data_IF_596244392281
#
_entry.id   IF_596244392281
#
_cell.length_a   1.000
_cell.length_b   1.000
_cell.length_c   1.000
_cell.angle_alpha   90.00
_cell.angle_beta   90.00
_cell.angle_gamma   90.00
#
_symmetry.space_group_name_H-M   'P 1'
#
loop_
_entity.id
_entity.type
_entity.pdbx_description
1 polymer ?
#
# COMPACT_ATOMS: atom_id res chain seq x y z
N UNK A 1 2.37 -27.44 -6.11
CA UNK A 1 3.20 -25.84 -6.61
C UNK A 1 2.93 -24.79 -5.55
N UNK A 2 4.25 -23.74 -5.63
CA UNK A 2 3.55 -22.83 -4.73
C UNK A 2 3.08 -21.88 -5.66
N UNK A 3 3.17 -21.64 -7.14
CA UNK A 3 2.21 -20.39 -7.89
C UNK A 3 1.27 -21.65 -8.71
N UNK A 4 0.14 -21.04 -8.84
CA UNK A 4 -0.94 -21.36 -9.50
C UNK A 4 -0.64 -20.58 -11.06
N UNK A 5 -0.93 -21.17 -12.22
CA UNK A 5 -0.91 -20.71 -13.57
C UNK A 5 -2.35 -21.34 -14.07
N UNK A 6 -3.24 -21.73 -13.54
CA UNK A 6 -4.17 -22.62 -13.75
C UNK A 6 -5.66 -22.17 -14.13
N UNK A 7 -5.69 -21.54 -12.68
CA UNK A 7 -7.25 -20.86 -12.13
C UNK A 7 -7.04 -19.43 -13.62
N UNK A 8 -6.65 -18.53 -13.46
CA UNK A 8 -6.59 -17.58 -14.57
C UNK A 8 -5.73 -17.37 -15.15
N UNK A 9 -5.63 -17.45 -16.65
CA UNK A 9 -4.68 -17.78 -17.94
C UNK A 9 -3.80 -16.26 -18.09
N UNK A 10 -4.79 -14.87 -17.30
CA UNK A 10 -3.77 -14.02 -17.41
C UNK A 10 -3.02 -13.38 -16.09
N UNK A 11 -2.80 -14.52 -15.42
CA UNK A 11 -2.42 -14.10 -13.85
C UNK A 11 -1.58 -15.32 -13.48
N UNK A 12 -0.89 -14.99 -12.55
CA UNK A 12 0.03 -15.65 -11.74
C UNK A 12 -0.52 -15.80 -10.46
N UNK A 13 -0.86 -16.77 -9.71
CA UNK A 13 -1.46 -16.77 -7.98
C UNK A 13 -0.38 -17.73 -7.32
N UNK A 14 -0.79 -16.96 -6.27
CA UNK A 14 -0.07 -18.22 -5.02
C UNK A 14 -1.28 -18.95 -4.68
N UNK A 15 -0.49 -20.71 -4.31
CA UNK A 15 -1.36 -21.53 -3.88
C UNK A 15 -1.50 -21.35 -2.87
N UNK A 16 -2.77 -20.86 -1.99
CA UNK A 16 -3.09 -20.51 -0.79
C UNK A 16 -4.09 -20.26 0.01
N UNK A 17 -5.51 -20.25 -1.59
CA UNK A 17 -6.79 -20.06 -0.57
C UNK A 17 -7.82 -20.12 -1.77
N UNK A 18 -7.73 -21.90 -1.96
CA UNK A 18 -9.20 -21.80 -3.13
C UNK A 18 -10.48 -21.25 -2.48
N UNK A 19 -10.68 -20.68 -1.69
CA UNK A 19 -11.94 -19.97 -1.10
C UNK A 19 -12.04 -18.91 -1.76
N UNK A 20 -11.15 -18.05 -2.23
CA UNK A 20 -11.01 -16.81 -2.83
C UNK A 20 -10.91 -16.76 -4.31
N UNK A 21 -10.47 -17.57 -5.21
CA UNK A 21 -10.82 -18.49 -6.55
C UNK A 21 -12.25 -18.19 -7.19
N UNK A 22 -13.13 -18.17 -6.23
CA UNK A 22 -14.29 -19.02 -6.39
C UNK A 22 -15.23 -17.10 -6.32
N UNK A 23 -14.66 -16.54 -5.29
CA UNK A 23 -15.48 -14.91 -5.27
C UNK A 23 -15.03 -13.30 -5.70
N UNK A 24 -15.59 -13.35 -7.00
CA UNK A 24 -16.19 -12.20 -8.14
C UNK A 24 -14.84 -11.34 -8.04
N UNK A 25 -14.78 -11.19 -9.68
CA UNK A 25 -14.36 -9.92 -10.89
C UNK A 25 -14.28 -8.93 -10.00
N UNK A 26 -15.00 -8.53 -8.69
CA UNK A 26 -15.00 -7.09 -8.40
C UNK A 26 -14.79 -7.04 -6.83
N UNK A 27 -13.52 -7.39 -6.63
CA UNK A 27 -12.42 -7.27 -5.34
C UNK A 27 -11.73 -5.86 -5.50
N UNK A 28 -12.02 -5.25 -4.89
CA UNK A 28 -10.78 -4.13 -4.71
C UNK A 28 -9.40 -4.90 -4.62
N UNK A 29 -7.89 -3.79 -4.88
CA UNK A 29 -6.77 -4.50 -4.74
C UNK A 29 -6.32 -4.80 -3.76
N UNK A 30 -6.55 -4.15 -2.70
CA UNK A 30 -6.07 -4.35 -1.02
C UNK A 30 -6.61 -5.56 -0.92
N UNK A 31 -7.38 -6.42 -1.15
CA UNK A 31 -7.79 -8.11 -0.74
C UNK A 31 -7.33 -8.64 -1.93
N UNK A 32 -6.96 -8.45 -2.87
CA UNK A 32 -6.35 -9.34 -3.58
C UNK A 32 -4.42 -9.59 -4.13
N UNK A 33 -3.92 -8.64 -3.81
CA UNK A 33 -2.88 -7.87 -3.93
C UNK A 33 -1.65 -9.06 -2.88
N UNK A 34 -1.74 -9.82 -2.17
CA UNK A 34 -1.30 -11.07 -1.34
C UNK A 34 -1.16 -12.02 -2.22
N UNK A 35 -2.11 -12.38 -3.47
CA UNK A 35 -2.84 -13.62 -3.88
C UNK A 35 -2.63 -13.36 -5.67
N UNK A 36 -2.77 -12.56 -6.01
CA UNK A 36 -2.33 -11.87 -7.23
C UNK A 36 -1.23 -11.33 -7.97
N UNK A 37 -0.83 -12.03 -8.48
CA UNK A 37 0.77 -11.22 -9.28
C UNK A 37 0.06 -9.51 -9.60
N UNK A 38 -0.70 -10.20 -10.88
CA UNK A 38 -1.33 -8.81 -11.90
C UNK A 38 -1.89 -7.56 -10.54
N UNK A 39 -2.70 -8.02 -9.22
CA UNK A 39 -2.82 -7.17 -8.30
C UNK A 39 -1.92 -6.29 -7.91
N UNK A 40 -1.22 -6.96 -8.00
CA UNK A 40 0.30 -6.71 -6.77
C UNK A 40 1.16 -5.92 -8.00
N UNK A 41 0.98 -5.99 -9.25
CA UNK A 41 2.03 -5.64 -10.00
C UNK A 41 0.88 -4.06 -10.49
N UNK A 42 0.06 -3.87 -10.28
CA UNK A 42 -0.70 -3.14 -10.76
C UNK A 42 -0.42 -1.87 -9.48
N UNK A 43 0.05 -1.60 -8.11
CA UNK A 43 -0.43 -1.16 -7.39
C UNK A 43 1.62 -1.00 -7.03
N UNK A 44 2.73 -2.18 -7.39
CA UNK A 44 3.81 -1.90 -7.49
C UNK A 44 4.45 -0.46 -7.08
N UNK A 45 3.88 0.13 -7.88
CA UNK A 45 4.68 1.20 -8.63
C UNK A 45 3.67 2.61 -8.23
N UNK A 46 3.91 4.06 -7.68
CA UNK A 46 3.39 4.87 -7.13
C UNK A 46 2.93 5.06 -8.34
N UNK A 47 3.36 5.53 -9.32
CA UNK A 47 3.58 6.28 -10.48
C UNK A 47 4.16 5.54 -11.73
N UNK A 48 3.91 5.10 -13.11
CA UNK A 48 4.75 4.74 -14.18
C UNK A 48 5.00 5.34 -15.12
N UNK A 49 6.35 5.60 -15.40
CA UNK A 49 6.27 6.26 -16.37
C UNK A 49 5.63 6.24 -17.79
N UNK A 50 6.06 7.13 -19.00
CA UNK A 50 4.74 6.87 -19.86
C UNK A 50 5.74 5.91 -20.63
N UNK A 51 6.71 5.58 -21.12
CA UNK A 51 7.02 4.65 -21.73
C UNK A 51 7.59 3.17 -20.69
N UNK A 52 7.30 2.85 -19.64
CA UNK A 52 7.37 1.90 -18.96
C UNK A 52 5.92 0.78 -18.59
N UNK A 53 5.71 0.14 -18.91
CA UNK A 53 4.41 -1.12 -19.00
C UNK A 53 5.24 -2.45 -18.50
N UNK A 54 4.20 -3.34 -18.19
CA UNK A 54 4.08 -4.50 -17.40
C UNK A 54 3.35 -5.74 -18.24
N UNK A 55 4.03 -6.46 -18.20
CA UNK A 55 2.67 -7.55 -19.58
C UNK A 55 3.30 -8.75 -18.55
N UNK A 56 2.14 -9.28 -18.52
CA UNK A 56 1.92 -10.76 -17.26
C UNK A 56 0.98 -11.29 -17.93
N UNK A 57 1.55 -12.80 -18.63
CA UNK A 57 0.01 -13.83 -19.46
C UNK A 57 0.44 -13.31 -20.70
N UNK A 58 1.11 -12.62 -21.38
CA UNK A 58 0.76 -11.71 -22.81
C UNK A 58 -0.40 -10.38 -22.45
N UNK A 59 -0.51 -9.88 -21.41
CA UNK A 59 -1.66 -8.99 -21.23
C UNK A 59 -0.65 -7.97 -20.06
N UNK A 60 -1.60 -6.52 -20.91
CA UNK A 60 -1.00 -5.26 -20.28
C UNK A 60 -1.28 -5.69 -18.53
N UNK A 61 -0.51 -5.18 -17.86
CA UNK A 61 -1.09 -4.88 -16.38
C UNK A 61 -1.49 -3.35 -16.10
N UNK A 62 -2.36 -2.98 -15.78
CA UNK A 62 -3.35 -1.71 -15.97
C UNK A 62 -2.29 -1.01 -14.12
N UNK A 63 -2.10 0.19 -14.45
CA UNK A 63 -1.68 0.54 -13.62
C UNK A 63 -2.89 1.54 -12.64
N UNK A 64 -2.58 1.38 -11.21
CA UNK A 64 -3.44 1.46 -10.04
C UNK A 64 -3.03 2.09 -9.57
N UNK A 65 -3.35 3.35 -9.47
CA UNK A 65 -2.83 4.76 -8.28
C UNK A 65 -3.38 4.40 -6.95
N UNK A 66 -3.71 4.00 -5.92
CA UNK A 66 -4.27 3.79 -4.70
C UNK A 66 -5.09 5.13 -4.17
N UNK A 67 -4.36 5.90 -4.13
CA UNK A 67 -4.89 7.44 -3.95
C UNK A 67 -6.12 7.86 -4.83
N UNK A 68 -5.88 7.51 -5.96
CA UNK A 68 -7.46 8.01 -6.66
C UNK A 68 -8.63 7.08 -6.18
N UNK A 69 -8.86 6.54 -5.30
CA UNK A 69 -9.98 5.57 -4.98
C UNK A 69 -10.35 6.47 -3.43
N UNK A 70 -9.33 6.71 -3.06
CA UNK A 70 -9.87 7.39 -1.45
C UNK A 70 -11.05 8.53 -1.34
N UNK A 71 -11.85 8.22 -0.81
CA UNK A 71 -13.06 8.93 -0.31
C UNK A 71 -12.91 9.90 0.23
N UNK A 72 -13.10 11.51 0.51
CA UNK A 72 -12.71 12.27 1.61
C UNK A 72 -11.97 12.81 1.49
N UNK A 73 -10.97 12.96 0.32
CA UNK A 73 -9.44 13.08 0.58
C UNK A 73 -9.23 14.16 0.87
N UNK A 74 -7.79 13.91 1.97
CA UNK A 74 -6.88 14.94 2.63
C UNK A 74 -5.37 14.99 2.50
N UNK A 75 -5.07 15.92 2.57
CA UNK A 75 -3.54 15.71 2.48
C UNK A 75 -2.81 16.44 4.19
N UNK A 76 -2.06 15.39 5.01
CA UNK A 76 -1.26 15.77 6.18
C UNK A 76 0.03 16.03 5.75
N UNK A 77 0.52 17.12 6.34
CA UNK A 77 2.04 17.17 6.01
C UNK A 77 2.88 16.51 7.63
N UNK A 78 3.66 16.05 7.07
CA UNK A 78 4.86 15.75 8.21
C UNK A 78 6.22 16.11 7.73
N UNK A 79 6.93 16.26 8.59
CA UNK A 79 7.90 17.86 8.63
C UNK A 79 9.38 16.88 9.61
N UNK A 80 9.63 15.41 9.91
CA UNK A 80 10.73 14.93 10.69
C UNK A 80 11.70 15.85 10.60
N UNK A 81 12.13 15.82 11.77
CA UNK A 81 13.94 16.04 12.02
C UNK A 81 14.81 14.73 11.83
N UNK A 82 15.69 15.00 10.42
CA UNK A 82 16.67 14.03 10.21
C UNK A 82 18.26 13.93 10.65
N UNK A 83 19.35 13.76 10.51
CA UNK A 83 20.13 13.57 10.87
C UNK A 83 20.71 15.14 11.10
N UNK A 84 21.02 16.03 11.37
CA UNK A 84 22.51 17.47 10.84
C UNK A 84 20.92 18.44 10.56
N UNK A 85 19.83 18.56 11.69
CA UNK A 85 19.19 19.41 10.98
C UNK A 85 18.32 19.63 9.69
N UNK A 86 18.72 18.39 9.03
CA UNK A 86 18.10 18.92 7.56
C UNK A 86 16.21 18.13 8.15
N UNK A 87 15.37 19.12 7.21
CA UNK A 87 13.83 18.70 7.64
C UNK A 87 13.38 18.10 5.68
N UNK A 88 13.04 17.04 5.88
CA UNK A 88 12.19 16.34 4.85
C UNK A 88 10.71 16.29 4.86
N UNK A 89 9.68 17.54 3.78
CA UNK A 89 8.53 17.56 3.75
C UNK A 89 8.04 15.93 3.00
N UNK A 90 7.30 15.46 3.78
CA UNK A 90 6.57 14.46 3.55
C UNK A 90 4.82 14.96 3.78
N UNK A 91 4.49 14.42 2.24
CA UNK A 91 3.24 14.85 1.86
C UNK A 91 2.19 12.95 1.85
N UNK A 92 1.79 13.45 3.04
CA UNK A 92 0.73 11.95 3.22
C UNK A 92 -0.69 12.40 2.38
N UNK A 93 -1.19 11.54 1.88
CA UNK A 93 -3.08 11.04 0.81
C UNK A 93 -3.74 10.52 1.80
N UNK A 94 -4.28 10.76 2.72
CA UNK A 94 -5.44 10.51 3.76
C UNK A 94 -7.02 10.68 3.22
N UNK A 95 -7.99 9.04 3.11
CA UNK A 95 -8.41 8.77 2.34
C UNK A 95 -9.53 8.00 3.61
N UNK A 96 -10.65 7.96 2.85
CA UNK A 96 -11.89 6.83 2.95
C UNK A 96 -11.99 5.51 1.86
N UNK A 97 -11.40 4.42 2.10
CA UNK A 97 -11.73 3.34 1.52
C UNK A 97 -13.03 2.79 1.00
N UNK A 98 -14.38 2.94 1.39
CA UNK A 98 -15.44 2.31 1.32
C UNK A 98 -15.40 0.74 1.10
N UNK A 99 -14.83 0.26 0.02
CA UNK A 99 -15.15 -0.74 -0.53
C UNK A 99 -14.33 -1.86 -0.41
N UNK A 100 -12.85 -2.00 0.26
CA UNK A 100 -12.09 -2.50 0.61
C UNK A 100 -11.93 -3.65 1.66
N UNK A 101 -12.98 -3.37 2.72
CA UNK A 101 -13.45 -3.72 4.29
C UNK A 101 -11.38 -3.41 4.81
N UNK A 102 -10.64 -2.82 4.19
CA UNK A 102 -9.16 -2.24 4.74
C UNK A 102 -9.12 -1.28 5.19
N UNK A 103 -7.82 -0.74 5.85
CA UNK A 103 -7.41 -0.05 6.46
C UNK A 103 -5.44 -0.04 6.40
N UNK A 104 -5.32 0.83 6.44
CA UNK A 104 -4.05 1.21 6.85
C UNK A 104 -3.15 1.72 5.74
N UNK A 105 -1.70 2.54 6.05
CA UNK A 105 -0.89 2.74 5.05
C UNK A 105 -0.21 2.07 4.00
N UNK A 106 0.15 2.77 2.70
CA UNK A 106 0.49 2.07 1.70
C UNK A 106 1.83 3.02 1.49
N UNK A 107 3.22 2.61 1.56
CA UNK A 107 4.10 2.74 2.05
C UNK A 107 5.39 2.79 1.01
N UNK A 108 6.03 3.96 -0.14
CA UNK A 108 6.35 3.66 -0.69
C UNK A 108 7.95 4.26 -0.85
N UNK A 109 8.92 3.66 -1.08
CA UNK A 109 9.70 4.39 -1.45
C UNK A 109 11.11 4.60 -2.94
N UNK A 110 11.17 5.20 -2.68
CA UNK A 110 11.96 5.73 -4.65
C UNK A 110 10.79 5.03 -5.77
N UNK A 111 9.63 5.84 -5.72
CA UNK A 111 8.29 5.30 -6.47
C UNK A 111 8.17 3.81 -6.37
N UNK A 112 8.58 3.04 -5.81
CA UNK A 112 8.40 1.27 -5.35
C UNK A 112 7.97 1.20 -3.70
N UNK A 113 6.62 0.45 -3.76
CA UNK A 113 5.74 -0.36 -3.19
C UNK A 113 6.51 -0.86 -1.77
N UNK A 114 6.68 -0.64 -0.90
CA UNK A 114 7.07 -1.66 0.42
C UNK A 114 6.35 -1.95 1.08
N UNK A 115 5.60 -1.16 2.18
CA UNK A 115 4.11 -1.72 2.65
C UNK A 115 3.12 -1.69 2.44
N UNK A 116 2.41 -3.00 1.89
CA UNK A 116 0.86 -2.24 1.22
C UNK A 116 -0.02 -2.42 2.22
N UNK A 117 -0.87 -1.43 2.55
CA UNK A 117 -1.52 -1.29 3.57
C UNK A 117 -1.57 -1.70 5.23
N UNK A 118 -0.54 -0.86 5.34
CA UNK A 118 0.03 -1.33 6.75
C UNK A 118 -0.87 -1.02 8.08
N UNK A 119 -1.08 -1.68 8.73
CA UNK A 119 -1.85 -1.07 9.82
C UNK A 119 -1.11 -0.81 11.14
N UNK A 120 -1.03 0.50 11.36
CA UNK A 120 -0.03 0.85 12.31
C UNK A 120 -1.19 1.30 13.43
N UNK A 121 -2.76 1.34 13.41
CA UNK A 121 -3.66 1.27 14.81
C UNK A 121 -4.19 -0.47 14.43
N UNK A 122 -4.11 -0.70 15.50
CA UNK A 122 -4.85 -2.15 15.83
C UNK A 122 -6.04 -1.64 16.34
N UNK A 123 -6.53 -2.01 15.19
CA UNK A 123 -8.76 -1.40 15.46
C UNK A 123 -9.19 -2.01 16.99
N UNK A 124 -9.50 -1.51 17.50
CA UNK A 124 -10.20 -2.62 18.97
C UNK A 124 -11.81 -2.23 18.61
N UNK A 125 -12.21 -2.50 19.83
CA UNK A 125 -13.71 -2.53 19.89
C UNK A 125 -14.89 -1.46 19.11
N UNK A 126 -13.79 -0.10 19.43
CA UNK A 126 -14.49 1.18 19.28
C UNK A 126 -14.07 1.27 17.36
N UNK A 127 -13.72 1.11 16.73
CA UNK A 127 -13.56 0.86 15.41
C UNK A 127 -13.19 2.41 14.38
N UNK A 128 -12.15 2.71 15.25
CA UNK A 128 -11.69 3.99 14.88
C UNK A 128 -10.91 4.02 14.22
N UNK A 129 -10.57 4.22 13.00
CA UNK A 129 -9.59 4.26 11.64
C UNK A 129 -9.98 3.20 10.70
N UNK A 130 -11.29 2.39 10.86
CA UNK A 130 -11.61 1.45 10.26
C UNK A 130 -12.24 2.43 8.56
N UNK A 131 -11.96 1.49 7.77
CA UNK A 131 -11.61 2.30 5.92
C UNK A 131 -10.84 3.10 5.93
N UNK A 132 -10.23 3.88 6.97
CA UNK A 132 -8.70 4.89 6.67
C UNK A 132 -7.86 4.51 6.13
N UNK A 133 -7.60 5.01 4.67
CA UNK A 133 -5.90 4.47 4.34
C UNK A 133 -5.49 5.45 3.87
N UNK A 134 -4.15 5.37 4.02
CA UNK A 134 -3.26 6.37 3.57
C UNK A 134 -2.05 6.09 2.26
N UNK A 135 -1.44 7.01 1.68
CA UNK A 135 -0.33 6.88 1.01
C UNK A 135 0.60 7.84 1.03
N UNK A 136 2.11 7.67 1.20
CA UNK A 136 2.81 8.10 1.23
C UNK A 136 4.03 7.58 1.00
N UNK A 137 5.46 8.18 0.83
CA UNK A 137 6.43 8.00 0.63
C UNK A 137 7.78 8.70 1.06
N UNK A 138 8.22 7.75 2.55
CA UNK A 138 8.89 8.83 2.89
C UNK A 138 10.49 8.24 2.54
N UNK A 139 11.19 8.86 1.47
CA UNK A 139 12.35 8.58 1.34
C UNK A 139 13.80 8.63 2.37
N UNK A 140 13.82 8.72 3.25
CA UNK A 140 14.43 9.27 4.55
C UNK A 140 14.49 7.99 5.55
N UNK A 141 13.85 6.76 5.11
CA UNK A 141 13.66 6.21 6.17
C UNK A 141 14.32 4.63 4.86
N UNK A 142 15.29 3.91 5.25
CA UNK A 142 15.84 3.07 4.64
C UNK A 142 14.95 0.94 4.43
N UNK A 143 14.48 1.03 3.40
CA UNK A 143 14.22 -0.15 3.31
C UNK A 143 15.11 -1.36 3.54
N UNK A 144 14.54 -2.90 4.27
CA UNK A 144 15.03 -3.96 4.41
C UNK A 144 16.15 -4.45 2.89
N UNK A 145 16.76 -4.96 3.18
CA UNK A 145 17.63 -5.45 1.69
C UNK A 145 16.27 -6.61 0.91
N UNK A 146 15.71 -7.20 1.75
CA UNK A 146 14.43 -7.89 0.47
C UNK A 146 13.78 -6.90 -0.21
N UNK A 147 13.36 -5.57 0.39
CA UNK A 147 12.62 -4.56 -0.10
C UNK A 147 10.92 -4.83 0.63
N UNK A 148 10.81 -5.37 1.53
CA UNK A 148 9.32 -5.98 2.10
C UNK A 148 9.42 -5.29 3.32
N UNK A 149 10.24 -4.33 3.91
CA UNK A 149 10.03 -3.90 5.09
C UNK A 149 10.79 -2.86 5.38
N UNK A 150 10.93 -1.57 6.48
CA UNK A 150 12.39 -1.11 6.62
C UNK A 150 12.93 -1.55 7.97
N UNK A 151 14.12 -0.80 7.56
CA UNK A 151 14.96 -1.05 9.14
C UNK A 151 14.32 -0.43 10.00
N UNK A 152 14.25 -1.06 11.62
CA UNK A 152 13.65 -0.60 12.66
C UNK A 152 14.51 0.60 13.42
N UNK A 153 14.71 1.52 12.87
CA UNK A 153 15.45 2.78 13.02
C UNK A 153 14.53 3.35 14.12
N UNK A 154 14.96 4.45 14.55
CA UNK A 154 14.55 5.38 15.29
C UNK A 154 13.66 6.51 15.06
N UNK A 155 13.93 6.35 13.46
CA UNK A 155 12.91 7.64 12.37
C UNK A 155 12.07 6.76 11.75
N UNK A 156 12.11 5.25 11.60
CA UNK A 156 10.97 4.33 11.48
C UNK A 156 9.82 4.45 12.36
N UNK A 157 10.08 4.81 13.63
CA UNK A 157 9.52 4.56 15.12
C UNK A 157 9.11 5.82 15.00
N UNK A 158 9.49 6.87 14.85
CA UNK A 158 8.59 8.28 14.93
C UNK A 158 7.44 8.26 13.87
N UNK A 159 7.94 8.10 12.68
CA UNK A 159 6.78 7.66 11.14
C UNK A 159 5.98 6.44 11.55
N UNK A 160 5.82 5.55 12.14
CA UNK A 160 4.39 4.86 13.30
C UNK A 160 3.65 5.91 13.61
N UNK A 161 4.48 6.13 14.73
CA UNK A 161 3.99 7.07 15.99
C UNK A 161 3.27 8.31 15.18
N UNK A 162 3.25 8.81 13.98
CA UNK A 162 3.17 9.93 13.48
C UNK A 162 1.66 9.50 12.58
N UNK A 163 1.83 8.26 11.94
CA UNK A 163 0.99 7.71 10.69
C UNK A 163 -0.37 7.39 12.10
N UNK A 164 -0.21 6.61 13.32
CA UNK A 164 -1.10 6.65 14.38
C UNK A 164 -1.62 7.65 14.52
N UNK A 165 -0.85 9.19 14.81
CA UNK A 165 -1.67 10.27 14.84
C UNK A 165 -2.27 10.98 13.75
N UNK A 166 -2.33 10.51 12.75
CA UNK A 166 -2.56 10.99 11.33
C UNK A 166 -4.06 10.14 10.97
N UNK A 167 -3.93 9.31 11.50
CA UNK A 167 -5.37 8.14 11.35
C UNK A 167 -6.75 9.09 12.82
N UNK A 168 -5.95 9.30 13.35
CA UNK A 168 -6.83 9.95 14.58
C UNK A 168 -7.32 11.45 14.03
N UNK A 169 -6.12 12.36 13.59
CA UNK A 169 -6.57 13.83 12.76
C UNK A 169 -7.81 13.69 11.86
N UNK A 170 -7.30 12.43 11.48
CA UNK A 170 -8.77 12.26 9.90
C UNK A 170 -9.78 11.63 10.46
N UNK A 171 -9.98 10.93 11.31
CA UNK A 171 -11.06 10.12 11.34
C UNK A 171 -12.25 11.19 12.66
#
# INVERSE_FOLDING_TARGET
MELDFDSDPEDICINGDKALGRKKRNQHVANLYQHSLRAYASILYRQLPQYFRIILCGRDVEHHNIASDLKYLQFIKYMPQIHGNKEVEIITAIGFLKEAHTHGFNIYHRNRLILPFWRVLRIGTNSTGRGVVGVLEPDYIQPTHNKQDFEKTSLFQKLEDRLKQMTVEYW
#
